data_IF_355909621013
#
_entry.id   IF_355909621013
#
_cell.length_a   1.000
_cell.length_b   1.000
_cell.length_c   1.000
_cell.angle_alpha   90.00
_cell.angle_beta   90.00
_cell.angle_gamma   90.00
#
_symmetry.space_group_name_H-M   'P 1'
#
loop_
_entity.id
_entity.type
_entity.pdbx_description
1 polymer ?
#
# COMPACT_ATOMS: atom_id res chain seq x y z
N UNK A 1 14.80 -22.29 4.21
CA UNK A 1 15.64 -21.63 5.08
C UNK A 1 17.28 -20.47 4.92
N UNK A 2 17.95 -21.36 3.93
CA UNK A 2 18.91 -20.88 3.51
C UNK A 2 19.20 -19.39 2.47
N UNK A 3 18.21 -19.51 1.89
CA UNK A 3 17.83 -18.25 1.21
C UNK A 3 17.26 -16.58 1.73
N UNK A 4 16.66 -17.37 3.22
CA UNK A 4 16.49 -16.20 4.25
C UNK A 4 17.29 -15.57 4.68
N UNK A 5 17.96 -16.62 5.17
CA UNK A 5 19.28 -16.28 5.98
C UNK A 5 20.54 -15.29 5.19
N UNK A 6 20.54 -15.61 3.79
CA UNK A 6 21.11 -14.61 2.77
C UNK A 6 20.73 -13.18 2.54
N UNK A 7 19.24 -13.63 2.84
CA UNK A 7 19.05 -12.20 2.22
C UNK A 7 19.13 -11.12 3.96
N UNK A 8 18.72 -11.79 4.76
CA UNK A 8 19.17 -11.35 5.75
C UNK A 8 20.40 -10.54 5.90
N UNK A 9 20.86 -11.10 5.92
CA UNK A 9 22.82 -11.39 6.05
C UNK A 9 22.86 -9.69 4.92
N UNK A 10 22.67 -9.97 3.61
CA UNK A 10 21.76 -8.72 2.93
C UNK A 10 21.59 -7.26 3.59
N UNK A 11 20.69 -7.37 4.22
CA UNK A 11 19.79 -6.53 4.91
C UNK A 11 20.59 -5.70 5.91
N UNK A 12 21.57 -6.96 7.09
CA UNK A 12 22.57 -6.16 8.12
C UNK A 12 23.51 -5.37 7.77
N UNK A 13 24.35 -6.30 6.06
CA UNK A 13 25.43 -5.56 5.52
C UNK A 13 24.73 -3.93 4.92
N UNK A 14 23.95 -3.78 4.67
CA UNK A 14 23.13 -2.48 4.38
C UNK A 14 22.96 -1.50 5.28
N UNK A 15 23.08 -1.87 6.59
CA UNK A 15 22.55 -1.13 7.36
C UNK A 15 21.13 -1.17 8.51
N UNK A 16 20.83 -2.31 7.57
CA UNK A 16 19.23 -2.18 8.61
C UNK A 16 19.44 -3.45 9.24
N UNK A 17 18.06 -2.71 10.87
CA UNK A 17 18.55 -3.21 12.13
C UNK A 17 17.38 -4.19 12.21
N UNK A 18 17.33 -5.43 13.08
CA UNK A 18 15.96 -6.44 13.22
C UNK A 18 15.02 -5.20 13.90
N UNK A 19 13.71 -5.37 12.97
CA UNK A 19 12.56 -4.86 14.29
C UNK A 19 11.77 -6.17 14.08
N UNK A 20 11.05 -6.28 15.26
CA UNK A 20 10.06 -7.38 15.71
C UNK A 20 9.16 -7.10 16.29
N UNK A 21 8.04 -6.14 15.46
CA UNK A 21 6.69 -5.61 15.62
C UNK A 21 5.67 -6.88 16.29
N UNK A 22 5.09 -5.99 16.98
CA UNK A 22 3.69 -6.87 17.57
C UNK A 22 2.88 -8.28 16.72
N UNK A 23 2.52 -9.49 17.39
CA UNK A 23 1.85 -10.02 16.43
C UNK A 23 0.02 -9.19 16.56
N UNK A 24 0.15 -8.63 18.34
CA UNK A 24 -1.49 -8.08 18.55
C UNK A 24 -1.62 -6.88 18.19
N UNK A 25 -2.35 -6.62 17.53
CA UNK A 25 -2.74 -5.00 16.60
C UNK A 25 -4.03 -5.06 17.15
N UNK A 26 -3.80 -3.15 17.46
CA UNK A 26 -5.40 -2.42 17.21
C UNK A 26 -5.86 -2.53 15.75
N UNK A 27 -6.80 -3.04 15.78
CA UNK A 27 -7.60 -3.49 14.29
C UNK A 27 -8.16 -2.12 13.75
N UNK A 28 -7.91 -1.09 14.52
CA UNK A 28 -8.76 0.00 14.16
C UNK A 28 -7.65 0.94 13.15
N UNK A 29 -6.66 0.85 13.71
CA UNK A 29 -5.30 1.27 12.98
C UNK A 29 -5.28 0.50 11.57
N UNK A 30 -5.20 -0.66 11.21
CA UNK A 30 -4.74 -1.17 10.03
C UNK A 30 -5.84 -1.01 9.05
N UNK A 31 -7.44 -0.97 9.65
CA UNK A 31 -8.77 -0.63 9.19
C UNK A 31 -8.36 1.09 8.34
N UNK A 32 -8.21 1.70 9.30
CA UNK A 32 -7.82 3.01 9.15
C UNK A 32 -7.02 3.38 7.70
N UNK A 33 -6.05 2.52 7.19
CA UNK A 33 -4.88 2.62 6.70
C UNK A 33 -5.27 1.68 5.68
N UNK A 34 -5.72 0.67 5.21
CA UNK A 34 -5.89 -0.29 4.57
C UNK A 34 -7.34 -0.67 3.97
N UNK A 35 -8.51 0.16 4.80
CA UNK A 35 -9.63 0.41 4.11
C UNK A 35 -10.49 -0.84 4.48
N UNK A 36 -11.91 -0.64 4.81
CA UNK A 36 -12.71 -1.82 5.41
C UNK A 36 -13.02 -2.80 4.52
N UNK A 37 -12.74 -2.65 3.03
CA UNK A 37 -12.21 -3.91 2.05
C UNK A 37 -11.21 -5.07 2.75
N UNK A 38 -9.73 -4.62 3.35
CA UNK A 38 -9.14 -5.32 4.09
C UNK A 38 -9.17 -6.14 5.16
N UNK A 39 -10.32 -5.63 6.10
CA UNK A 39 -11.17 -6.17 7.37
C UNK A 39 -11.42 -7.52 7.21
N UNK A 40 -12.13 -7.96 5.72
CA UNK A 40 -12.32 -9.33 5.29
C UNK A 40 -11.74 -10.56 5.62
N UNK A 41 -9.75 -9.95 5.22
CA UNK A 41 -8.93 -10.68 5.05
C UNK A 41 -8.32 -10.65 6.37
N UNK A 42 -8.44 -9.99 7.40
CA UNK A 42 -8.02 -10.25 8.69
C UNK A 42 -8.31 -11.09 9.58
N UNK A 43 -7.57 -11.52 11.01
CA UNK A 43 -8.21 -12.10 11.86
C UNK A 43 -8.13 -11.74 12.91
N UNK A 44 -9.77 -11.17 13.41
CA UNK A 44 -10.00 -10.10 14.47
C UNK A 44 -10.46 -11.04 15.90
N UNK A 45 -10.36 -10.46 17.09
CA UNK A 45 -10.64 -10.87 18.08
C UNK A 45 -11.14 -9.51 19.24
N UNK A 46 -12.25 -9.95 19.85
CA UNK A 46 -12.42 -9.08 21.04
C UNK A 46 -11.66 -9.17 21.96
N UNK A 47 -11.07 -8.23 22.57
CA UNK A 47 -10.15 -8.58 24.30
C UNK A 47 -11.20 -8.63 25.22
N UNK A 48 -10.52 -8.34 26.31
CA UNK A 48 -11.32 -8.39 27.89
C UNK A 48 -12.01 -7.12 27.99
N UNK A 49 -11.48 -5.91 27.58
CA UNK A 49 -12.54 -4.44 27.58
C UNK A 49 -13.37 -4.38 26.35
N UNK A 50 -13.53 -5.49 25.19
CA UNK A 50 -14.24 -5.35 24.12
C UNK A 50 -13.80 -4.36 23.17
N UNK A 51 -12.51 -4.18 23.12
CA UNK A 51 -11.54 -3.53 21.50
C UNK A 51 -11.43 -4.84 20.76
N UNK A 52 -11.99 -4.11 19.59
CA UNK A 52 -11.20 -5.30 18.29
C UNK A 52 -9.74 -4.96 18.05
N UNK A 53 -9.40 -6.33 18.01
CA UNK A 53 -8.20 -6.81 17.75
C UNK A 53 -8.01 -7.77 16.83
N UNK A 54 -6.80 -7.71 16.12
CA UNK A 54 -6.09 -8.56 15.09
C UNK A 54 -4.78 -8.94 15.44
N UNK A 55 -4.71 -10.44 14.82
CA UNK A 55 -3.18 -10.74 14.48
C UNK A 55 -3.02 -9.56 13.57
N UNK A 56 -1.50 -9.75 13.17
CA UNK A 56 -0.90 -8.62 12.47
C UNK A 56 -1.18 -9.37 10.58
N UNK A 57 -1.52 -8.64 10.17
CA UNK A 57 -2.12 -8.71 8.69
C UNK A 57 -0.67 -8.90 7.67
N UNK A 58 0.07 -7.84 8.34
CA UNK A 58 1.16 -7.82 7.47
C UNK A 58 2.45 -7.16 9.14
N UNK A 59 3.58 -7.18 8.08
CA UNK A 59 4.80 -6.29 9.02
C UNK A 59 4.84 -5.02 8.81
N UNK A 60 4.67 -4.80 7.57
CA UNK A 60 4.98 -2.93 7.20
C UNK A 60 4.41 -2.19 8.15
N UNK A 61 2.76 -2.12 8.31
CA UNK A 61 1.90 -1.88 9.11
C UNK A 61 2.69 -2.15 11.03
N UNK A 62 2.73 -3.08 11.00
CA UNK A 62 3.04 -3.42 12.41
C UNK A 62 4.16 -2.82 13.04
N UNK A 63 4.94 -2.78 12.19
CA UNK A 63 6.42 -1.71 12.15
C UNK A 63 6.46 -0.42 12.14
N UNK A 64 5.04 0.10 11.38
CA UNK A 64 5.09 1.84 11.21
C UNK A 64 4.65 1.86 12.60
N UNK A 65 3.60 1.08 13.27
CA UNK A 65 2.87 1.19 14.27
C UNK A 65 4.29 1.34 15.67
N UNK A 66 5.01 -0.17 15.97
CA UNK A 66 6.18 0.26 16.38
C UNK A 66 7.31 1.35 16.67
N UNK A 67 7.44 1.82 15.20
CA UNK A 67 8.34 3.08 14.95
C UNK A 67 7.47 4.65 15.54
N UNK A 68 5.98 4.63 15.36
CA UNK A 68 5.11 5.84 16.12
C UNK A 68 5.64 6.11 17.17
N UNK A 69 5.67 4.78 18.17
CA UNK A 69 6.10 4.93 19.61
C UNK A 69 7.31 5.54 20.24
N UNK A 70 8.46 5.03 19.63
CA UNK A 70 9.79 5.84 19.86
C UNK A 70 10.49 7.02 18.68
N UNK A 71 9.78 7.59 17.93
CA UNK A 71 9.41 8.37 16.83
C UNK A 71 11.07 8.53 16.17
N UNK A 72 12.14 7.62 16.42
CA UNK A 72 13.48 7.65 15.70
C UNK A 72 13.32 7.18 14.07
N UNK A 73 14.05 7.89 13.11
CA UNK A 73 14.93 7.96 12.33
C UNK A 73 15.44 6.55 12.19
N UNK A 74 14.74 5.71 11.49
CA UNK A 74 15.39 3.97 11.36
C UNK A 74 15.43 3.44 10.43
N UNK A 75 16.40 2.43 10.11
CA UNK A 75 16.30 1.30 8.99
C UNK A 75 16.17 0.21 9.50
N UNK A 76 15.42 -0.56 9.47
CA UNK A 76 14.99 -1.68 9.99
C UNK A 76 14.55 -2.86 8.72
N UNK A 77 14.89 -3.90 9.35
CA UNK A 77 14.38 -5.05 8.64
C UNK A 77 13.81 -6.12 9.76
N UNK A 78 12.77 -6.59 9.13
CA UNK A 78 11.62 -7.89 9.58
C UNK A 78 11.68 -8.84 8.87
N UNK A 79 11.24 -10.35 9.66
CA UNK A 79 10.81 -11.46 9.21
C UNK A 79 10.63 -12.05 10.72
N UNK A 80 9.46 -12.71 9.53
CA UNK A 80 8.20 -13.12 10.42
C UNK A 80 6.91 -13.22 9.57
N UNK A 81 5.58 -13.78 10.65
CA UNK A 81 4.63 -14.09 9.95
C UNK A 81 3.53 -13.26 10.10
N UNK A 82 2.83 -12.83 8.65
CA UNK A 82 1.89 -12.45 8.63
C UNK A 82 0.43 -13.12 8.85
N UNK A 83 -0.73 -12.77 9.35
CA UNK A 83 -1.60 -13.70 9.57
C UNK A 83 -3.07 -13.05 8.86
N UNK A 84 -3.27 -13.50 7.82
CA UNK A 84 -4.71 -13.09 7.17
C UNK A 84 -4.95 -13.67 5.93
N UNK A 85 -6.10 -14.00 5.74
CA UNK A 85 -6.90 -14.94 4.68
C UNK A 85 -6.61 -14.76 3.64
N UNK A 86 -5.61 -15.49 2.56
CA UNK A 86 -5.03 -15.66 1.56
C UNK A 86 -5.36 -16.88 0.70
N UNK A 87 -5.40 -17.07 -0.28
CA UNK A 87 -5.45 -18.12 -1.21
C UNK A 87 -6.94 -17.95 -1.95
N UNK A 88 -7.06 -18.88 -2.66
CA UNK A 88 -8.66 -18.72 -3.71
C UNK A 88 -9.55 -19.36 -2.82
N UNK A 89 -9.39 -20.11 -1.56
CA UNK A 89 -10.48 -20.75 -0.95
C UNK A 89 -9.93 -20.59 0.68
N UNK A 90 -9.25 -19.16 1.01
CA UNK A 90 -9.58 -18.30 1.94
C UNK A 90 -9.13 -19.03 3.18
N UNK A 91 -8.19 -20.14 3.18
CA UNK A 91 -8.17 -21.22 3.76
C UNK A 91 -6.61 -20.93 4.26
N UNK A 92 -5.38 -20.46 3.80
CA UNK A 92 -4.07 -19.87 4.47
C UNK A 92 -4.06 -18.52 5.02
N UNK A 93 -4.18 -19.10 6.01
CA UNK A 93 -4.17 -17.70 7.12
C UNK A 93 -2.05 -17.34 7.63
N UNK A 94 -1.58 -17.87 7.17
CA UNK A 94 -0.25 -17.49 7.41
C UNK A 94 0.75 -17.59 6.80
N UNK A 95 1.56 -16.46 5.94
CA UNK A 95 2.41 -15.86 5.21
C UNK A 95 3.63 -15.47 5.98
N UNK A 96 4.80 -15.80 5.19
CA UNK A 96 6.14 -15.84 5.87
C UNK A 96 6.33 -14.35 5.10
N UNK A 97 6.21 -13.15 5.52
CA UNK A 97 7.24 -12.27 5.29
C UNK A 97 8.65 -11.58 5.75
N UNK A 98 8.97 -10.86 4.63
CA UNK A 98 10.87 -10.73 5.08
C UNK A 98 10.80 -9.29 4.35
N UNK A 99 11.10 -8.23 5.19
CA UNK A 99 11.35 -6.71 4.29
C UNK A 99 11.92 -6.02 4.94
N UNK A 100 12.16 -4.93 4.25
CA UNK A 100 13.13 -3.63 4.87
C UNK A 100 12.68 -2.35 4.94
N UNK A 101 12.60 -1.36 5.70
CA UNK A 101 11.67 -0.24 5.80
C UNK A 101 12.53 0.89 5.79
N UNK A 102 12.41 2.04 5.54
CA UNK A 102 13.39 3.49 6.18
C UNK A 102 12.42 3.81 6.66
N UNK A 103 11.91 4.72 8.15
CA UNK A 103 10.86 5.43 8.83
C UNK A 103 11.86 6.47 8.92
N UNK A 104 10.97 7.55 8.96
CA UNK A 104 11.43 8.99 9.84
C UNK A 104 12.47 9.52 8.97
N UNK A 105 13.14 9.38 7.36
CA UNK A 105 14.19 10.20 6.55
C UNK A 105 13.29 11.02 6.46
N UNK A 106 14.25 12.53 5.83
CA UNK A 106 14.01 13.58 5.62
C UNK A 106 13.57 13.68 3.67
N UNK A 107 14.80 12.59 3.57
CA UNK A 107 15.33 12.08 2.03
C UNK A 107 14.86 11.19 0.97
N UNK A 108 13.07 11.33 0.90
CA UNK A 108 12.56 9.99 0.18
C UNK A 108 13.65 9.38 -1.13
N UNK A 109 14.10 10.01 -1.53
CA UNK A 109 14.33 9.82 -3.26
C UNK A 109 15.88 9.03 -2.91
N UNK A 110 16.86 9.47 -2.16
CA UNK A 110 17.87 8.40 -1.37
C UNK A 110 17.61 7.21 -0.80
N UNK A 111 16.08 7.41 -0.16
CA UNK A 111 16.06 6.22 0.56
C UNK A 111 15.41 5.33 -0.31
N UNK A 112 14.42 5.33 -1.30
CA UNK A 112 14.07 4.97 -1.92
C UNK A 112 15.01 3.97 -2.78
N UNK A 113 15.89 4.95 -3.35
CA UNK A 113 17.42 4.61 -3.97
C UNK A 113 18.00 3.00 -3.72
N UNK A 114 18.24 3.68 -1.85
CA UNK A 114 18.62 2.81 -1.18
C UNK A 114 17.96 1.27 -0.74
N UNK A 115 16.37 1.13 -0.75
CA UNK A 115 15.68 0.37 -1.13
C UNK A 115 15.64 -0.42 -1.81
N UNK A 116 16.14 0.01 -3.23
CA UNK A 116 16.09 -0.36 -4.34
C UNK A 116 17.07 -1.29 -4.59
N UNK A 117 18.07 -0.65 -4.37
CA UNK A 117 19.80 -1.31 -4.28
C UNK A 117 19.84 -2.83 -3.53
N UNK A 118 19.23 -2.43 -1.98
CA UNK A 118 19.71 -3.42 -1.42
C UNK A 118 18.45 -4.63 -2.03
N UNK A 119 17.64 -4.86 -2.38
CA UNK A 119 16.19 -5.61 -2.90
C UNK A 119 17.23 -6.31 -4.00
N UNK A 120 17.93 -5.19 -5.11
CA UNK A 120 18.80 -6.02 -6.00
C UNK A 120 19.65 -6.91 -5.52
N UNK A 121 20.41 -6.25 -4.67
CA UNK A 121 21.57 -6.99 -4.17
C UNK A 121 21.07 -8.61 -3.61
N UNK A 122 20.06 -8.89 -2.79
CA UNK A 122 19.31 -9.71 -2.14
C UNK A 122 19.49 -10.79 -3.96
N UNK A 123 18.46 -9.68 -4.96
CA UNK A 123 17.79 -10.92 -5.90
C UNK A 123 19.50 -11.16 -7.02
N UNK A 124 20.33 -10.39 -6.67
CA UNK A 124 21.26 -11.02 -7.64
C UNK A 124 22.31 -12.36 -6.48
N UNK A 125 21.62 -12.90 -5.36
CA UNK A 125 22.49 -13.81 -4.52
C UNK A 125 21.20 -14.93 -5.19
N UNK A 126 20.01 -14.86 -5.94
CA UNK A 126 19.39 -15.95 -6.00
C UNK A 126 19.56 -16.31 -7.79
N UNK A 127 20.81 -17.87 -7.48
CA UNK A 127 21.02 -18.34 -8.62
C UNK A 127 20.20 -18.46 -9.92
N UNK A 128 20.48 -18.35 -11.25
CA UNK A 128 19.71 -18.54 -12.39
C UNK A 128 18.54 -18.27 -12.23
N UNK A 129 17.99 -17.23 -12.03
CA UNK A 129 16.93 -16.25 -12.58
C UNK A 129 17.78 -14.83 -13.18
N UNK A 130 16.89 -14.58 -14.33
CA UNK A 130 16.66 -12.94 -15.18
C UNK A 130 15.37 -12.45 -14.24
N UNK A 131 16.23 -11.67 -13.72
CA UNK A 131 15.56 -10.24 -13.10
C UNK A 131 15.25 -9.10 -13.69
N UNK A 132 14.02 -8.81 -13.70
CA UNK A 132 13.31 -7.71 -14.50
C UNK A 132 12.94 -6.78 -13.32
N UNK A 133 13.54 -5.63 -13.41
CA UNK A 133 12.79 -4.50 -12.16
C UNK A 133 11.94 -3.53 -13.25
N UNK A 134 11.17 -3.47 -12.47
CA UNK A 134 9.75 -2.48 -12.85
C UNK A 134 9.76 -1.15 -12.35
N UNK A 135 9.42 0.11 -12.22
CA UNK A 135 9.65 0.79 -11.62
C UNK A 135 8.23 1.50 -12.45
N UNK A 136 7.06 1.89 -11.16
CA UNK A 136 6.34 2.77 -11.51
C UNK A 136 5.85 4.53 -10.64
N UNK A 137 5.97 4.83 -11.16
CA UNK A 137 5.96 6.53 -10.85
C UNK A 137 4.30 7.16 -10.68
N UNK A 138 3.47 7.22 -9.79
CA UNK A 138 2.43 7.85 -9.77
C UNK A 138 2.27 9.10 -9.99
N UNK A 139 3.29 9.51 -9.67
CA UNK A 139 3.62 11.43 -10.13
C UNK A 139 3.39 11.97 -11.08
N UNK A 140 3.66 10.29 -12.18
CA UNK A 140 3.41 10.79 -13.53
C UNK A 140 2.01 10.95 -14.24
N UNK A 141 1.38 9.72 -13.88
CA UNK A 141 0.04 9.89 -13.48
C UNK A 141 -0.57 11.02 -13.05
N UNK A 142 -0.61 11.49 -12.40
CA UNK A 142 -1.01 12.23 -11.49
C UNK A 142 -0.41 13.88 -11.93
N UNK A 143 -0.04 13.97 -12.67
CA UNK A 143 1.10 15.14 -13.46
C UNK A 143 0.00 15.10 -15.12
N UNK A 144 0.22 13.98 -15.58
CA UNK A 144 -0.89 13.51 -16.56
C UNK A 144 -2.24 14.22 -16.53
N UNK A 145 -3.17 13.63 -15.31
CA UNK A 145 -4.01 13.62 -14.97
C UNK A 145 -4.68 15.44 -14.64
N UNK A 146 -3.54 16.02 -13.88
CA UNK A 146 -3.67 17.43 -14.31
C UNK A 146 -3.16 18.30 -15.22
N UNK A 147 -2.84 17.65 -16.21
CA UNK A 147 -2.60 18.50 -17.63
C UNK A 147 -3.59 18.58 -18.41
N UNK A 148 -4.49 17.90 -18.09
CA UNK A 148 -5.92 17.63 -18.61
C UNK A 148 -6.61 18.56 -18.60
N UNK A 149 -7.28 19.58 -19.47
CA UNK A 149 -8.66 20.16 -19.20
C UNK A 149 -9.57 19.86 -18.97
N UNK A 150 -10.25 19.21 -17.92
CA UNK A 150 -11.31 19.01 -17.42
C UNK A 150 -11.56 18.84 -16.48
N UNK A 151 -12.85 19.25 -15.48
CA UNK A 151 -13.42 19.60 -14.19
C UNK A 151 -12.83 18.82 -13.10
N UNK A 152 -12.09 19.53 -12.23
CA UNK A 152 -11.29 19.07 -10.75
C UNK A 152 -11.90 17.43 -10.25
N UNK A 153 -13.22 17.25 -10.24
CA UNK A 153 -14.04 16.41 -9.49
C UNK A 153 -13.52 14.92 -10.60
N UNK A 154 -13.76 15.27 -11.44
CA UNK A 154 -13.11 13.98 -12.62
C UNK A 154 -11.85 13.64 -12.14
N UNK A 155 -10.35 14.80 -12.36
CA UNK A 155 -9.25 14.48 -12.22
C UNK A 155 -8.80 13.90 -10.65
N UNK A 156 -9.51 14.25 -9.79
CA UNK A 156 -9.68 13.18 -8.28
C UNK A 156 -10.91 12.16 -8.68
N UNK A 157 -11.20 11.87 -9.17
CA UNK A 157 -12.27 10.35 -9.27
C UNK A 157 -11.01 9.42 -10.33
N UNK A 158 -10.43 10.17 -10.95
CA UNK A 158 -9.30 9.28 -11.83
C UNK A 158 -8.27 8.74 -10.96
N UNK A 159 -7.36 10.01 -10.08
CA UNK A 159 -6.61 9.90 -9.56
C UNK A 159 -6.70 8.54 -8.61
N UNK A 160 -8.38 8.80 -8.09
CA UNK A 160 -9.03 7.72 -6.47
C UNK A 160 -8.83 6.43 -7.11
N UNK A 161 -8.83 6.02 -8.32
CA UNK A 161 -9.77 4.95 -9.03
C UNK A 161 -8.74 4.39 -9.88
N UNK A 162 -7.83 4.88 -10.59
CA UNK A 162 -6.39 4.03 -11.04
C UNK A 162 -5.72 2.76 -11.26
N UNK A 163 -6.08 2.58 -9.76
CA UNK A 163 -5.82 0.88 -9.21
C UNK A 163 -6.68 -0.07 -9.49
N UNK A 164 -7.90 0.45 -9.54
CA UNK A 164 -9.01 -0.39 -10.15
C UNK A 164 -8.96 -0.36 -11.71
N UNK A 165 -8.54 -1.13 -12.31
CA UNK A 165 -8.49 -1.22 -14.04
C UNK A 165 -9.75 -1.60 -14.52
N UNK A 166 -11.07 -1.98 -14.22
CA UNK A 166 -12.16 -2.28 -14.99
C UNK A 166 -13.13 -0.95 -14.53
N UNK A 167 -12.63 -0.43 -13.38
CA UNK A 167 -13.46 0.60 -13.10
C UNK A 167 -13.27 1.42 -13.50
N UNK A 168 -11.74 1.62 -13.24
CA UNK A 168 -10.82 3.06 -14.61
C UNK A 168 -11.44 3.33 -15.71
N UNK A 169 -11.55 2.02 -16.37
CA UNK A 169 -11.62 1.93 -18.47
C UNK A 169 -13.45 2.33 -18.26
N UNK A 170 -14.21 1.80 -17.46
CA UNK A 170 -15.46 2.80 -16.81
C UNK A 170 -15.60 3.87 -17.06
N UNK A 171 -15.06 4.63 -16.20
CA UNK A 171 -14.67 5.94 -15.87
C UNK A 171 -14.04 6.98 -17.43
N UNK A 172 -13.13 6.07 -18.23
CA UNK A 172 -12.55 6.63 -19.39
C UNK A 172 -13.85 6.77 -20.39
N UNK A 173 -14.38 5.52 -20.45
CA UNK A 173 -16.04 5.41 -21.37
C UNK A 173 -16.38 6.09 -21.40
N UNK A 174 -16.98 6.66 -19.58
CA UNK A 174 -18.29 8.06 -19.51
C UNK A 174 -17.24 9.29 -19.89
N UNK A 175 -15.91 9.41 -19.96
CA UNK A 175 -15.61 10.95 -20.32
C UNK A 175 -15.68 10.77 -21.62
N UNK A 176 -15.99 9.96 -22.70
CA UNK A 176 -15.23 10.07 -24.25
C UNK A 176 -16.33 10.26 -24.86
N UNK A 177 -17.83 9.22 -23.74
CA UNK A 177 -19.15 10.13 -23.81
C UNK A 177 -19.79 11.39 -23.68
N UNK A 178 -19.07 12.31 -23.10
CA UNK A 178 -19.62 13.25 -22.08
C UNK A 178 -18.52 14.12 -22.57
N UNK A 179 -18.05 14.17 -23.72
CA UNK A 179 -17.11 15.02 -24.21
C UNK A 179 -17.51 16.06 -25.02
N UNK A 180 -18.66 16.60 -24.98
CA UNK A 180 -19.93 17.66 -25.00
C UNK A 180 -19.91 18.54 -24.53
N UNK A 181 -19.90 20.05 -24.76
CA UNK A 181 -20.44 21.32 -23.87
C UNK A 181 -21.27 21.09 -22.80
N UNK A 182 -22.37 20.32 -22.95
CA UNK A 182 -23.25 19.83 -22.46
C UNK A 182 -22.69 19.09 -20.54
N UNK A 183 -21.66 19.11 -20.47
CA UNK A 183 -20.76 18.55 -19.08
C UNK A 183 -20.69 19.56 -18.29
N UNK A 184 -20.11 20.88 -18.69
CA UNK A 184 -19.74 22.07 -18.34
C UNK A 184 -21.18 22.27 -17.27
N UNK A 185 -22.31 22.41 -18.09
CA UNK A 185 -23.97 22.65 -18.07
C UNK A 185 -23.90 21.86 -16.21
N UNK A 186 -23.92 20.54 -16.29
CA UNK A 186 -24.39 19.26 -15.82
C UNK A 186 -23.54 19.84 -14.22
N UNK A 187 -22.47 20.20 -14.33
CA UNK A 187 -21.95 21.03 -12.68
C UNK A 187 -22.17 22.14 -12.39
N UNK A 188 -22.86 23.05 -12.87
CA UNK A 188 -23.54 24.69 -12.85
C UNK A 188 -25.40 24.08 -12.12
N UNK A 189 -25.62 22.89 -12.83
CA UNK A 189 -26.83 22.15 -12.24
C UNK A 189 -26.96 22.12 -10.61
N UNK A 190 -27.42 22.90 -9.92
CA UNK A 190 -27.15 22.36 -8.40
C UNK A 190 -28.39 20.92 -7.90
N UNK A 191 -29.01 20.76 -8.40
CA UNK A 191 -30.20 19.73 -8.39
C UNK A 191 -29.34 18.08 -8.22
N UNK A 192 -28.73 18.22 -9.53
CA UNK A 192 -27.72 17.07 -9.87
C UNK A 192 -26.36 17.40 -9.31
N UNK A 193 -26.00 18.48 -8.47
CA UNK A 193 -24.89 18.16 -7.81
C UNK A 193 -25.64 17.63 -6.56
N UNK A 194 -26.52 18.20 -5.65
CA UNK A 194 -26.83 17.52 -4.85
C UNK A 194 -27.55 15.54 -4.38
N UNK A 195 -27.78 15.27 -6.09
CA UNK A 195 -28.22 14.02 -6.28
C UNK A 195 -27.10 13.31 -6.21
N UNK A 196 -25.36 13.43 -6.30
CA UNK A 196 -24.52 13.21 -6.11
C UNK A 196 -23.65 12.97 -5.09
N UNK A 197 -24.34 13.81 -4.06
CA UNK A 197 -24.03 13.95 -2.73
C UNK A 197 -24.41 12.54 -1.85
N UNK A 198 -25.34 11.69 -2.40
CA UNK A 198 -26.57 10.93 -1.60
C UNK A 198 -25.95 9.65 -2.49
N UNK A 199 -24.72 9.30 -3.24
CA UNK A 199 -24.58 7.98 -3.90
C UNK A 199 -23.12 8.07 -3.30
#
# INVERSE_FOLDING_TARGET
KKLSEQIIKTFKSNGFILSEPDILLDSEYIIQRSGENFKRSMLTFENEDGKLMCLRPDLTVASCIKYLEKKSTSKIYYSGQAYRRSGNNGLDFINDQLGIEILGSKNQTKDDIKVIQTILDCAKRIKNKKISVKVGDVSLFKKLIYSLDMPERWKMRLIRHFWRPKYFEELLKRLEKNSDLDSVAFYTDKKRFDEMKTM
#
